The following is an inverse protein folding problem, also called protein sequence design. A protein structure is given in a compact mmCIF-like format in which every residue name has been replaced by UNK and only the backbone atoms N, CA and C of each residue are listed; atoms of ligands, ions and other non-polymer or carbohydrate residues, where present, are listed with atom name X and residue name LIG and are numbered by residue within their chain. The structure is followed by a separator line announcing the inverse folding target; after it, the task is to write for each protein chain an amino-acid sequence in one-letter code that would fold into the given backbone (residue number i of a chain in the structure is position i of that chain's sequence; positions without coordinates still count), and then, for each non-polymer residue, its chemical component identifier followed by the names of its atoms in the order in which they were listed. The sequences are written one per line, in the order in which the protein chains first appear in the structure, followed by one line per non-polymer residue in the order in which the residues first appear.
data_IF_862606700846
#
_entry.id   IF_862606700846
#
_cell.length_a   1.000
_cell.length_b   1.000
_cell.length_c   1.000
_cell.angle_alpha   90.00
_cell.angle_beta   90.00
_cell.angle_gamma   90.00
#
_symmetry.space_group_name_H-M   'P 1'
#
loop_
_entity.id
_entity.type
_entity.pdbx_description
1 polymer ?
#
# COMPACT_ATOMS: atom_id res chain seq x y z
N UNK A 1 -26.07 -30.30 -23.21
CA UNK A 1 -25.29 -28.74 -22.91
C UNK A 1 -25.28 -27.47 -23.61
N UNK A 2 -26.17 -26.94 -24.58
CA UNK A 2 -26.50 -25.84 -25.00
C UNK A 2 -27.90 -25.22 -24.46
N UNK A 3 -28.60 -25.67 -23.66
CA UNK A 3 -29.50 -25.17 -23.02
C UNK A 3 -29.69 -24.20 -21.49
N UNK A 4 -28.56 -24.23 -20.66
CA UNK A 4 -28.77 -23.06 -19.76
C UNK A 4 -27.98 -21.86 -20.48
N UNK A 5 -27.16 -21.84 -21.28
CA UNK A 5 -26.51 -20.30 -22.15
C UNK A 5 -27.53 -19.22 -22.72
N UNK A 6 -28.92 -19.96 -22.28
CA UNK A 6 -29.40 -19.05 -22.74
C UNK A 6 -30.43 -18.44 -22.04
N UNK A 7 -30.14 -18.60 -20.37
CA UNK A 7 -31.39 -18.02 -19.47
C UNK A 7 -29.99 -17.37 -18.39
N UNK A 8 -28.90 -17.22 -18.93
CA UNK A 8 -27.69 -16.09 -18.41
C UNK A 8 -28.55 -14.50 -18.63
N UNK A 9 -28.46 -14.09 -17.81
CA UNK A 9 -29.13 -12.07 -17.66
C UNK A 9 -28.21 -11.53 -18.51
N UNK A 10 -28.92 -11.40 -19.95
CA UNK A 10 -27.50 -10.46 -20.50
C UNK A 10 -27.56 -8.91 -20.51
N UNK A 11 -26.09 -7.81 -20.52
CA UNK A 11 -26.15 -6.79 -20.28
C UNK A 11 -25.20 -6.53 -19.29
N UNK A 12 -25.87 -5.68 -18.35
CA UNK A 12 -25.03 -4.76 -17.08
C UNK A 12 -25.39 -6.22 -16.04
N UNK A 13 -26.87 -6.61 -16.20
CA UNK A 13 -26.98 -7.37 -15.26
C UNK A 13 -26.16 -9.14 -15.20
N UNK A 14 -25.76 -9.38 -16.55
CA UNK A 14 -25.01 -10.52 -16.59
C UNK A 14 -23.66 -10.19 -16.21
N UNK A 15 -22.83 -9.06 -16.41
CA UNK A 15 -21.70 -8.84 -15.90
C UNK A 15 -21.71 -8.52 -14.38
N UNK A 16 -22.61 -8.32 -13.67
CA UNK A 16 -22.63 -8.32 -12.02
C UNK A 16 -23.31 -10.01 -11.73
N UNK A 17 -23.95 -10.76 -12.30
CA UNK A 17 -23.89 -12.25 -11.77
C UNK A 17 -22.34 -12.76 -12.63
N UNK A 18 -21.84 -12.64 -13.22
CA UNK A 18 -20.42 -13.01 -13.72
C UNK A 18 -19.27 -13.09 -12.39
N UNK A 19 -19.69 -11.47 -11.99
CA UNK A 19 -18.89 -11.13 -10.80
C UNK A 19 -19.06 -11.68 -9.42
N UNK A 20 -20.51 -12.33 -9.45
CA UNK A 20 -20.86 -13.06 -8.25
C UNK A 20 -19.78 -14.07 -8.36
N UNK A 21 -19.48 -14.07 -6.71
CA UNK A 21 -18.25 -15.04 -6.48
C UNK A 21 -18.98 -16.86 -6.53
N UNK A 22 -18.71 -17.65 -7.16
CA UNK A 22 -18.87 -18.94 -7.75
C UNK A 22 -18.33 -19.73 -6.32
N UNK A 23 -19.46 -19.64 -5.08
CA UNK A 23 -18.84 -20.44 -3.86
C UNK A 23 -18.50 -21.91 -4.18
N UNK A 24 -18.98 -22.70 -4.74
CA UNK A 24 -18.78 -23.88 -5.33
C UNK A 24 -17.24 -24.17 -6.53
N UNK A 25 -16.84 -23.74 -6.90
CA UNK A 25 -15.40 -23.55 -7.30
C UNK A 25 -14.61 -23.75 -6.51
N UNK A 26 -14.12 -23.02 -5.40
CA UNK A 26 -12.95 -22.95 -3.91
C UNK A 26 -13.71 -23.69 -3.10
N UNK A 27 -14.44 -24.45 -2.76
CA UNK A 27 -14.90 -25.46 -1.81
C UNK A 27 -15.56 -24.06 -0.70
N UNK A 28 -16.43 -23.31 -0.96
CA UNK A 28 -17.53 -22.27 -0.09
C UNK A 28 -16.07 -21.23 -0.23
N UNK A 29 -15.44 -21.00 -0.28
CA UNK A 29 -14.59 -20.04 -0.12
C UNK A 29 -15.09 -18.93 -1.33
N UNK A 30 -15.58 -17.56 -1.17
CA UNK A 30 -15.70 -16.38 -1.94
C UNK A 30 -14.75 -16.22 -2.92
N UNK A 31 -14.63 -15.77 -4.26
CA UNK A 31 -14.06 -15.67 -5.39
C UNK A 31 -13.19 -14.35 -4.83
N UNK A 32 -13.99 -13.07 -4.12
CA UNK A 32 -13.25 -12.10 -4.12
C UNK A 32 -11.74 -12.08 -2.82
N UNK A 33 -12.03 -13.15 -1.97
CA UNK A 33 -11.43 -13.91 -1.14
C UNK A 33 -10.18 -14.33 -1.46
N UNK A 34 -10.37 -15.27 -2.62
CA UNK A 34 -9.43 -15.95 -3.35
C UNK A 34 -8.41 -15.19 -3.48
N UNK A 35 -9.50 -14.39 -4.40
CA UNK A 35 -8.09 -13.54 -5.79
C UNK A 35 -7.40 -12.48 -4.57
N UNK A 36 -7.82 -12.26 -3.86
CA UNK A 36 -7.17 -10.89 -2.62
C UNK A 36 -6.01 -12.09 -1.85
N UNK A 37 -6.09 -13.44 -1.66
CA UNK A 37 -4.64 -14.28 -1.07
C UNK A 37 -3.84 -13.99 -2.19
N UNK A 38 -4.47 -14.29 -3.21
CA UNK A 38 -3.20 -14.37 -4.41
C UNK A 38 -2.34 -12.88 -5.28
N UNK A 39 -3.65 -11.97 -5.00
CA UNK A 39 -2.72 -10.73 -4.90
C UNK A 39 -1.61 -10.24 -3.86
N UNK A 40 -2.23 -10.77 -2.77
CA UNK A 40 -0.83 -10.66 -1.36
C UNK A 40 0.06 -11.82 -1.42
N UNK A 41 -0.32 -12.50 -2.28
CA UNK A 41 1.03 -13.62 -2.19
C UNK A 41 2.17 -13.16 -3.70
N UNK A 42 1.56 -12.78 -5.02
CA UNK A 42 2.33 -11.97 -5.86
C UNK A 42 2.80 -10.47 -5.18
N UNK A 43 2.24 -9.49 -4.33
CA UNK A 43 2.95 -8.41 -3.78
C UNK A 43 3.65 -8.74 -2.67
N UNK A 44 4.10 -10.26 -2.02
CA UNK A 44 4.78 -10.43 -1.04
C UNK A 44 6.21 -11.18 -2.00
N UNK A 45 5.36 -11.39 -3.25
CA UNK A 45 6.78 -12.13 -4.16
C UNK A 45 7.70 -10.46 -3.88
N UNK A 46 7.24 -9.39 -4.95
CA UNK A 46 7.36 -8.19 -5.66
C UNK A 46 8.21 -7.76 -4.53
N UNK A 47 7.71 -7.34 -3.52
CA UNK A 47 8.28 -6.61 -2.33
C UNK A 47 9.57 -7.31 -1.93
N UNK A 48 9.52 -9.07 -1.55
CA UNK A 48 10.83 -9.89 -1.71
C UNK A 48 11.94 -9.73 -2.29
N UNK A 49 11.81 -9.52 -3.75
CA UNK A 49 13.05 -8.70 -5.05
C UNK A 49 13.22 -7.53 -4.72
N UNK A 50 12.61 -6.81 -4.18
CA UNK A 50 12.93 -5.14 -4.02
C UNK A 50 14.03 -5.11 -2.88
N UNK A 51 13.36 -5.82 -1.64
CA UNK A 51 14.35 -6.05 -0.54
C UNK A 51 15.57 -6.93 -0.89
N UNK A 52 15.35 -7.75 -1.37
CA UNK A 52 16.67 -8.61 -1.57
C UNK A 52 17.89 -7.49 -2.86
N UNK A 53 16.90 -6.60 -3.67
CA UNK A 53 18.16 -5.78 -4.46
C UNK A 53 18.43 -4.83 -3.53
N UNK A 54 17.94 -4.22 -2.90
CA UNK A 54 18.51 -3.17 -2.53
C UNK A 54 19.67 -3.76 -0.64
N UNK A 55 19.35 -4.57 -0.33
CA UNK A 55 20.85 -5.36 0.06
C UNK A 55 21.27 -6.11 0.00
N UNK A 56 21.24 -6.28 -1.82
CA UNK A 56 22.67 -6.51 -2.71
C UNK A 56 23.12 -5.40 -3.19
N UNK A 57 22.87 -4.23 -3.40
CA UNK A 57 23.68 -2.89 -3.28
C UNK A 57 24.01 -2.92 -2.63
N UNK A 58 23.45 -2.47 -1.04
CA UNK A 58 24.36 -2.47 -0.05
C UNK A 58 25.65 -2.87 0.27
N UNK A 59 25.12 -4.05 0.09
CA UNK A 59 26.38 -5.30 0.63
C UNK A 59 28.09 -4.89 -0.89
N UNK A 60 27.38 -4.72 -2.41
CA UNK A 60 28.10 -4.37 -3.25
C UNK A 60 28.77 -2.57 -3.12
N UNK A 61 28.53 -2.51 -2.32
CA UNK A 61 28.43 -0.62 -2.20
C UNK A 61 29.75 -0.28 -1.24
N UNK A 62 31.05 0.08 -1.94
CA UNK A 62 31.68 0.08 -1.10
C UNK A 62 32.20 1.63 -0.38
N UNK A 63 31.75 2.45 -1.00
CA UNK A 63 30.83 4.03 -0.98
C UNK A 63 30.48 3.77 0.60
N UNK A 64 30.69 4.79 1.40
CA UNK A 64 29.57 5.22 2.99
C UNK A 64 28.19 5.19 2.88
N UNK A 65 27.20 4.13 2.96
CA UNK A 65 25.94 4.38 3.25
C UNK A 65 25.65 5.47 3.70
N UNK A 66 24.50 6.15 3.16
CA UNK A 66 23.98 7.01 3.78
C UNK A 66 23.15 6.75 5.30
N UNK A 67 22.94 7.51 5.87
CA UNK A 67 22.74 7.72 7.54
C UNK A 67 21.08 7.82 7.19
N UNK A 68 20.03 7.10 7.44
CA UNK A 68 19.14 7.37 7.29
C UNK A 68 18.29 8.50 8.33
N UNK A 69 18.84 8.60 9.02
CA UNK A 69 18.15 9.70 10.49
C UNK A 69 18.92 11.23 9.74
N UNK A 70 19.64 11.23 8.88
CA UNK A 70 20.01 12.42 8.47
C UNK A 70 19.15 12.49 6.80
N UNK A 71 18.74 11.65 6.09
CA UNK A 71 18.34 11.88 4.94
C UNK A 71 16.59 12.13 5.03
N UNK A 72 16.07 11.73 6.08
CA UNK A 72 14.11 11.82 6.65
C UNK A 72 14.44 12.27 7.86
N UNK A 73 15.41 13.27 7.98
CA UNK A 73 15.62 14.66 8.93
C UNK A 73 14.44 15.63 9.02
N UNK A 74 13.58 15.66 9.78
CA UNK A 74 12.40 16.43 10.15
C UNK A 74 12.83 17.88 10.90
N UNK A 75 13.24 19.01 10.42
CA UNK A 75 13.61 20.43 11.09
C UNK A 75 11.88 20.76 11.78
N UNK A 76 11.85 20.47 13.28
CA UNK A 76 10.59 20.59 13.59
C UNK A 76 10.82 21.49 14.58
N UNK A 77 10.23 23.04 14.86
CA UNK A 77 11.13 23.90 15.88
C UNK A 77 12.22 24.11 16.43
N UNK A 78 13.10 24.01 15.67
CA UNK A 78 14.50 24.49 15.32
C UNK A 78 15.33 23.03 15.82
N UNK A 79 14.85 21.97 16.12
CA UNK A 79 15.21 20.65 16.77
C UNK A 79 15.09 19.72 15.21
N UNK A 80 16.30 19.01 14.86
CA UNK A 80 16.48 18.07 14.07
C UNK A 80 15.29 16.60 14.71
N UNK A 81 14.43 16.09 14.30
CA UNK A 81 14.04 15.06 14.63
C UNK A 81 13.91 13.64 13.36
N UNK A 82 14.83 13.31 13.66
CA UNK A 82 15.47 11.95 12.63
C UNK A 82 13.64 11.35 12.53
N UNK A 83 13.61 10.41 11.44
CA UNK A 83 12.12 9.67 11.52
C UNK A 83 11.04 9.95 11.88
N UNK A 84 10.83 11.31 12.53
CA UNK A 84 9.47 11.31 12.85
C UNK A 84 8.10 11.45 11.72
N UNK A 85 8.38 12.04 11.05
CA UNK A 85 7.59 11.57 9.54
C UNK A 85 7.32 10.26 9.35
N UNK A 86 8.56 9.04 9.06
CA UNK A 86 7.44 7.85 9.09
C UNK A 86 6.91 7.33 10.05
N UNK A 87 7.43 7.55 11.71
CA UNK A 87 6.75 7.34 12.70
C UNK A 87 5.39 7.76 12.51
N UNK A 88 5.04 8.71 12.21
CA UNK A 88 3.51 9.59 11.95
C UNK A 88 2.79 8.60 10.91
N UNK A 89 3.13 8.49 10.27
CA UNK A 89 2.91 7.79 8.66
C UNK A 89 2.66 5.93 9.13
N UNK A 90 3.56 5.82 9.50
CA UNK A 90 3.21 4.38 10.13
C UNK A 90 2.12 4.08 11.01
N UNK A 91 1.97 4.94 12.36
CA UNK A 91 1.03 5.08 12.84
C UNK A 91 -0.97 5.32 12.18
N UNK A 92 -0.46 6.27 11.11
CA UNK A 92 -1.37 6.44 10.59
C UNK A 92 -2.76 4.93 9.68
N UNK A 93 -0.85 4.52 9.34
CA UNK A 93 -1.29 3.80 8.50
C UNK A 93 -2.21 2.49 9.43
N UNK A 94 -1.56 2.01 10.46
CA UNK A 94 -2.03 0.84 11.65
C UNK A 94 -3.67 1.44 12.58
N UNK A 95 -3.75 2.65 12.39
CA UNK A 95 -5.12 3.33 12.78
C UNK A 95 -6.12 3.15 11.57
N UNK A 96 -5.48 3.33 10.20
CA UNK A 96 -6.53 3.05 8.95
C UNK A 96 -6.95 1.78 8.67
N UNK A 97 -5.97 0.73 9.39
CA UNK A 97 -6.14 -0.45 9.15
C UNK A 97 -7.24 -1.03 10.19
N UNK A 98 -7.08 -0.50 11.44
CA UNK A 98 -7.94 -0.88 12.39
C UNK A 98 -9.32 -0.68 12.21
N UNK A 99 -9.57 0.84 11.49
CA UNK A 99 -10.60 1.72 11.03
C UNK A 99 -11.74 0.63 10.08
N UNK A 100 -10.57 -0.35 9.37
CA UNK A 100 -11.06 -1.29 7.92
C UNK A 100 -11.47 -2.43 8.68
N UNK A 101 -10.90 -3.26 9.91
CA UNK A 101 -11.23 -4.00 10.57
C UNK A 101 -12.65 -3.90 10.90
N UNK A 102 -13.01 -2.98 11.54
CA UNK A 102 -14.02 -2.80 12.58
C UNK A 102 -15.15 -1.94 11.32
N UNK A 103 -14.83 -1.77 10.05
CA UNK A 103 -15.38 -1.58 8.98
C UNK A 103 -16.29 -3.19 8.50
N UNK A 104 -15.70 -3.88 8.52
CA UNK A 104 -15.94 -5.47 8.37
C UNK A 104 -16.73 -6.04 9.21
N UNK A 105 -16.28 -5.51 10.05
CA UNK A 105 -17.72 -6.03 11.49
C UNK A 105 -18.47 -5.98 10.86
N UNK A 106 -19.12 -4.11 11.03
CA UNK A 106 -20.29 -3.83 10.89
C UNK A 106 -21.09 -4.09 9.73
N UNK A 107 -20.21 -4.34 8.23
CA UNK A 107 -20.27 -5.16 7.03
C UNK A 107 -20.95 -6.54 7.49
N UNK A 108 -20.37 -7.32 8.28
CA UNK A 108 -21.24 -8.53 8.87
C UNK A 108 -22.49 -8.39 9.56
N UNK A 109 -22.58 -7.41 10.40
CA UNK A 109 -24.02 -7.23 10.85
C UNK A 109 -25.00 -6.32 10.29
N UNK A 110 -24.99 -5.98 8.72
CA UNK A 110 -25.64 -5.43 8.02
C UNK A 110 -26.43 -4.34 8.53
N UNK A 111 -24.85 -3.60 9.09
CA UNK A 111 -25.56 -2.22 9.21
C UNK A 111 -24.68 -1.36 8.73
N UNK A 112 -25.38 -0.95 7.48
CA UNK A 112 -24.45 -0.25 6.52
C UNK A 112 -24.42 1.79 6.74
N UNK A 113 -24.82 1.84 7.42
CA UNK A 113 -24.37 3.58 8.04
C UNK A 113 -23.01 3.65 8.38
N UNK A 114 -22.88 2.57 9.74
CA UNK A 114 -21.58 2.47 10.24
C UNK A 114 -20.43 1.96 9.17
N UNK A 115 -20.60 0.42 8.79
CA UNK A 115 -20.01 0.33 7.63
C UNK A 115 -19.50 1.43 7.07
N UNK A 116 -20.50 2.26 6.27
CA UNK A 116 -20.01 3.51 5.39
C UNK A 116 -19.25 4.01 5.89
N UNK A 117 -19.09 4.82 7.34
CA UNK A 117 -18.70 5.73 7.87
C UNK A 117 -17.06 5.16 8.19
N UNK A 118 -17.09 3.81 8.79
CA UNK A 118 -15.66 3.54 8.93
C UNK A 118 -15.16 2.98 7.23
N UNK A 119 -15.44 2.91 6.40
CA UNK A 119 -14.90 2.77 5.24
C UNK A 119 -14.19 4.17 4.86
N UNK A 120 -15.42 5.54 5.63
CA UNK A 120 -14.90 6.65 4.76
C UNK A 120 -13.72 6.83 5.64
N UNK A 121 -13.50 6.73 6.81
CA UNK A 121 -12.30 6.58 7.87
C UNK A 121 -11.22 6.25 7.46
N UNK A 122 -11.36 4.90 6.65
CA UNK A 122 -10.18 4.13 6.16
C UNK A 122 -9.47 5.00 5.00
N UNK A 123 -10.30 5.63 4.04
CA UNK A 123 -10.19 6.38 3.00
C UNK A 123 -9.25 7.40 3.37
N UNK A 124 -10.20 8.59 4.24
CA UNK A 124 -9.04 9.45 4.71
C UNK A 124 -7.96 8.70 5.18
N UNK A 125 -7.77 8.39 5.92
CA UNK A 125 -6.05 7.68 6.38
C UNK A 125 -5.15 7.54 5.37
N UNK A 126 -5.60 6.65 4.34
CA UNK A 126 -5.19 6.29 3.10
C UNK A 126 -4.82 7.46 2.48
N UNK A 127 -5.66 8.64 2.43
CA UNK A 127 -5.98 10.15 1.52
C UNK A 127 -4.60 10.38 2.15
N UNK A 128 -4.47 10.56 3.66
CA UNK A 128 -3.14 11.23 4.43
C UNK A 128 -2.22 10.81 4.29
N UNK A 129 -1.78 9.43 4.67
CA UNK A 129 -0.37 8.65 3.91
C UNK A 129 -0.09 8.94 3.05
N UNK A 130 -0.80 9.12 1.78
CA UNK A 130 -0.45 9.50 0.39
C UNK A 130 0.27 10.38 0.00
N UNK A 131 -0.69 11.91 1.03
CA UNK A 131 -0.37 13.54 0.90
C UNK A 131 1.16 13.21 1.70
N UNK A 132 1.48 12.86 2.58
CA UNK A 132 2.61 12.60 3.34
C UNK A 132 3.27 12.48 2.58
N UNK A 133 3.31 11.26 2.30
CA UNK A 133 4.68 10.60 1.17
C UNK A 133 4.67 11.40 0.09
N UNK A 134 3.55 12.13 -0.64
CA UNK A 134 3.83 12.61 -1.55
C UNK A 134 4.88 14.03 -0.94
N UNK A 135 4.55 14.36 -0.40
CA UNK A 135 5.38 15.64 0.87
C UNK A 135 6.92 15.46 0.70
N UNK A 136 7.35 14.34 1.37
CA UNK A 136 8.34 13.68 2.18
C UNK A 136 8.78 13.24 0.35
N UNK A 137 8.46 12.91 -0.37
CA UNK A 137 9.46 12.88 -2.27
C UNK A 137 9.74 14.35 -2.77
N UNK A 138 8.81 15.14 -2.53
CA UNK A 138 8.72 16.58 -2.84
C UNK A 138 10.09 16.86 -2.19
N UNK A 139 10.14 17.07 -0.86
CA UNK A 139 10.87 17.59 -0.39
C UNK A 139 12.38 16.96 -0.64
N UNK A 140 12.53 15.95 -0.69
CA UNK A 140 13.86 15.13 -1.26
C UNK A 140 13.98 15.61 -2.87
N UNK A 141 13.74 15.49 -3.69
CA UNK A 141 13.35 15.85 -5.13
C UNK A 141 13.63 17.22 -5.18
N UNK A 142 13.15 18.37 -4.44
CA UNK A 142 13.29 19.93 -4.59
C UNK A 142 14.16 19.92 -4.13
N UNK A 143 14.26 19.92 -2.46
CA UNK A 143 15.38 20.43 -1.89
C UNK A 143 16.60 19.57 -1.35
N UNK A 144 16.59 18.27 -1.61
CA UNK A 144 18.21 17.42 -1.61
C UNK A 144 18.42 16.88 -2.81
N UNK A 145 17.56 17.29 -4.02
CA UNK A 145 18.07 16.98 -5.27
C UNK A 145 18.44 16.03 -5.70
N UNK A 146 18.03 15.17 -5.01
CA UNK A 146 17.66 13.58 -5.34
C UNK A 146 17.45 13.10 -6.90
N UNK A 147 18.47 12.69 -7.35
CA UNK A 147 17.79 12.24 -9.04
C UNK A 147 18.35 10.44 -9.56
N UNK A 148 17.57 9.83 -9.88
CA UNK A 148 17.85 8.91 -10.10
C UNK A 148 19.46 8.48 -10.72
N UNK A 149 19.87 8.97 -11.13
CA UNK A 149 21.47 9.30 -11.62
C UNK A 149 22.05 10.08 -10.25
N UNK A 150 21.80 11.10 -9.95
CA UNK A 150 22.62 11.19 -8.35
C UNK A 150 21.79 11.29 -7.33
N UNK A 151 22.74 10.86 -6.23
CA UNK A 151 22.04 10.81 -4.88
C UNK A 151 23.24 11.98 -4.04
N UNK A 152 22.83 13.17 -3.36
CA UNK A 152 24.15 13.92 -2.85
C UNK A 152 24.34 13.19 -1.70
N UNK A 153 23.84 11.82 -1.22
CA UNK A 153 24.11 11.68 0.22
C UNK A 153 25.38 10.25 0.25
N UNK A 154 25.88 10.26 -0.67
CA UNK A 154 27.14 9.21 -0.98
C UNK A 154 26.56 8.10 -2.06
N UNK A 155 27.46 7.01 -2.03
CA UNK A 155 26.83 5.87 -3.10
C UNK A 155 26.15 6.72 -4.12
N UNK A 156 26.70 7.57 -5.14
CA UNK A 156 26.03 7.84 -6.55
C UNK A 156 25.94 7.23 -7.73
N UNK A 157 26.28 5.92 -7.84
CA UNK A 157 26.71 4.56 -8.85
C UNK A 157 25.11 4.38 -8.37
N UNK A 158 24.07 4.17 -7.74
CA UNK A 158 23.17 2.88 -7.11
C UNK A 158 21.57 4.04 -7.03
N UNK A 159 21.77 5.17 -6.71
CA UNK A 159 20.37 5.89 -6.53
C UNK A 159 19.67 5.31 -5.29
N UNK A 160 20.29 5.53 -3.78
CA UNK A 160 19.73 4.26 -3.48
C UNK A 160 18.44 4.36 -2.40
N UNK A 161 17.76 4.94 -3.20
CA UNK A 161 16.36 5.19 -2.22
C UNK A 161 15.06 4.90 -3.40
#
# INVERSE_FOLDING_TARGET
MTDTLDKLPKGIHGLTHDWSSDQTAFKKVPWGKAMMWIFLLSDTFIFSCFLISLMTARASTTAEWPNASEVFGLSVFGTSVPLLLIAIMTFVLISSSGTMAIAVKYGYEKNRKLCALFLLLTAIGGATFVGMQAFEWTKLIVHEGIRPWANPFGAEQFGAF
#
